data_IF_800870145838
#
_entry.id   IF_800870145838
#
_cell.length_a   1.000
_cell.length_b   1.000
_cell.length_c   1.000
_cell.angle_alpha   90.00
_cell.angle_beta   90.00
_cell.angle_gamma   90.00
#
_symmetry.space_group_name_H-M   'P 1'
#
loop_
_entity.id
_entity.type
_entity.pdbx_description
1 polymer ?
#
# COMPACT_ATOMS: atom_id res chain seq x y z
N UNK A 1 -5.09 -58.27 -48.17
CA UNK A 1 -6.67 -58.17 -49.39
C UNK A 1 -7.86 -57.90 -48.92
N UNK A 2 -9.08 -57.31 -48.86
CA UNK A 2 -9.00 -55.85 -49.37
C UNK A 2 -9.68 -54.94 -49.07
N UNK A 3 -9.74 -54.15 -49.16
CA UNK A 3 -10.86 -52.43 -48.42
C UNK A 3 -11.74 -52.00 -49.89
N UNK A 4 -12.77 -52.07 -49.18
CA UNK A 4 -13.79 -50.65 -50.03
C UNK A 4 -14.05 -50.20 -48.28
N UNK A 5 -14.17 -48.95 -48.54
CA UNK A 5 -14.53 -47.91 -49.57
C UNK A 5 -16.23 -47.75 -50.19
N UNK A 6 -16.99 -46.59 -50.11
CA UNK A 6 -16.63 -45.14 -49.49
C UNK A 6 -17.67 -45.03 -48.16
N UNK A 7 -18.01 -44.38 -47.25
CA UNK A 7 -18.64 -42.67 -47.51
C UNK A 7 -18.21 -41.69 -46.95
N UNK A 8 -18.68 -40.44 -46.49
CA UNK A 8 -18.29 -39.97 -45.32
C UNK A 8 -19.51 -39.31 -44.49
N UNK A 9 -19.51 -39.04 -43.56
CA UNK A 9 -20.52 -38.11 -42.72
C UNK A 9 -19.93 -37.06 -42.91
N UNK A 10 -20.45 -36.02 -43.52
CA UNK A 10 -19.94 -34.33 -43.33
C UNK A 10 -20.93 -34.07 -42.03
N UNK A 11 -19.98 -33.52 -40.88
CA UNK A 11 -21.16 -32.55 -40.09
C UNK A 11 -19.51 -30.99 -39.55
N UNK A 12 -20.54 -29.97 -39.52
CA UNK A 12 -20.21 -28.72 -39.54
C UNK A 12 -18.99 -28.76 -38.65
N UNK A 13 -18.04 -27.75 -38.51
CA UNK A 13 -18.30 -26.73 -38.67
C UNK A 13 -16.95 -25.98 -39.07
N UNK A 14 -16.84 -24.99 -40.48
CA UNK A 14 -16.27 -23.94 -40.47
C UNK A 14 -15.70 -22.90 -40.49
N UNK A 15 -14.37 -23.08 -39.41
CA UNK A 15 -13.85 -21.52 -38.91
C UNK A 15 -13.69 -20.50 -40.27
N UNK A 16 -14.39 -19.80 -40.47
CA UNK A 16 -14.68 -18.72 -41.22
C UNK A 16 -13.96 -17.83 -40.54
N UNK A 17 -12.56 -17.45 -40.47
CA UNK A 17 -11.80 -16.09 -39.72
C UNK A 17 -12.28 -14.97 -40.74
N UNK A 18 -12.83 -14.79 -41.07
CA UNK A 18 -13.22 -13.12 -41.96
C UNK A 18 -13.20 -12.04 -40.92
N UNK A 19 -11.84 -11.47 -40.89
CA UNK A 19 -11.54 -10.34 -40.27
C UNK A 19 -11.92 -8.78 -41.34
N UNK A 20 -13.30 -8.75 -40.42
CA UNK A 20 -13.20 -7.35 -41.36
C UNK A 20 -13.04 -6.51 -40.72
N UNK A 21 -11.50 -6.09 -40.57
CA UNK A 21 -11.60 -4.62 -40.24
C UNK A 21 -12.17 -3.30 -40.74
N UNK A 22 -13.02 -3.13 -39.96
CA UNK A 22 -13.80 -1.58 -39.92
C UNK A 22 -13.08 -0.37 -39.04
N UNK A 23 -12.64 -0.08 -39.39
CA UNK A 23 -11.86 1.21 -38.95
C UNK A 23 -13.38 2.07 -39.13
N UNK A 24 -14.14 2.20 -38.73
CA UNK A 24 -15.35 3.05 -38.64
C UNK A 24 -15.10 4.11 -37.77
N UNK A 25 -14.68 5.01 -38.12
CA UNK A 25 -14.55 6.40 -36.65
C UNK A 25 -15.88 7.05 -36.62
N UNK A 26 -16.59 6.27 -35.78
CA UNK A 26 -18.04 6.71 -35.44
C UNK A 26 -17.85 7.66 -34.10
N UNK A 27 -17.32 8.94 -34.69
CA UNK A 27 -17.68 10.31 -33.94
C UNK A 27 -18.90 10.50 -33.34
N UNK A 28 -19.24 9.42 -32.40
CA UNK A 28 -20.26 9.58 -31.50
C UNK A 28 -21.00 10.59 -31.01
N UNK A 29 -21.89 11.04 -31.82
CA UNK A 29 -22.50 12.63 -32.04
C UNK A 29 -23.04 12.55 -30.74
N UNK A 30 -22.89 13.97 -29.67
CA UNK A 30 -23.53 14.14 -28.75
C UNK A 30 -24.84 14.75 -28.93
N UNK A 31 -25.74 14.00 -28.77
CA UNK A 31 -26.94 14.15 -29.33
C UNK A 31 -27.69 14.88 -27.68
N UNK A 32 -28.21 15.53 -28.11
CA UNK A 32 -29.24 16.00 -26.44
C UNK A 32 -30.36 15.47 -26.89
N UNK A 33 -30.22 13.96 -26.11
CA UNK A 33 -31.26 13.76 -25.53
C UNK A 33 -31.88 13.76 -24.38
N UNK A 34 -33.33 14.53 -24.47
CA UNK A 34 -33.76 15.09 -22.76
C UNK A 34 -33.82 13.21 -21.81
N UNK A 35 -33.54 13.92 -20.48
CA UNK A 35 -32.92 13.33 -19.74
C UNK A 35 -34.52 12.15 -19.52
N UNK A 36 -34.48 11.07 -19.84
CA UNK A 36 -35.28 10.58 -19.61
C UNK A 36 -35.31 9.80 -17.79
N UNK A 37 -36.52 9.41 -17.20
CA UNK A 37 -35.85 8.82 -15.77
C UNK A 37 -35.29 7.39 -15.92
N UNK A 38 -35.46 7.23 -17.07
CA UNK A 38 -34.32 5.97 -16.45
C UNK A 38 -32.66 6.03 -17.08
N UNK A 39 -32.14 7.41 -17.74
CA UNK A 39 -31.07 7.47 -17.83
C UNK A 39 -30.42 8.11 -16.61
N UNK A 40 -31.34 8.75 -15.66
CA UNK A 40 -30.92 9.42 -14.85
C UNK A 40 -30.40 7.96 -13.62
N UNK A 41 -31.71 6.67 -13.89
CA UNK A 41 -31.44 6.32 -13.19
C UNK A 41 -30.33 4.94 -13.42
N UNK A 42 -29.75 5.31 -14.62
CA UNK A 42 -28.42 4.70 -15.12
C UNK A 42 -27.13 5.24 -14.69
N UNK A 43 -27.40 6.70 -14.71
CA UNK A 43 -26.77 7.73 -14.06
C UNK A 43 -25.63 7.84 -12.66
N UNK A 44 -26.92 7.56 -11.65
CA UNK A 44 -27.33 7.16 -9.67
C UNK A 44 -26.44 5.80 -9.97
N UNK A 45 -26.76 4.87 -10.46
CA UNK A 45 -25.40 3.56 -10.70
C UNK A 45 -24.40 3.40 -10.81
N UNK A 46 -24.36 4.11 -12.03
CA UNK A 46 -22.71 4.58 -12.17
C UNK A 46 -22.17 5.38 -10.85
N UNK A 47 -22.70 6.67 -10.49
CA UNK A 47 -22.23 7.30 -9.14
C UNK A 47 -21.87 6.22 -8.49
N UNK A 48 -22.83 5.46 -7.29
CA UNK A 48 -22.67 4.06 -6.52
C UNK A 48 -21.43 4.06 -6.70
N UNK A 49 -21.56 3.19 -8.15
CA UNK A 49 -20.09 1.97 -7.60
C UNK A 49 -18.86 2.98 -7.92
N UNK A 50 -19.04 3.67 -9.03
CA UNK A 50 -17.99 4.92 -8.92
C UNK A 50 -17.39 5.50 -7.00
N UNK A 51 -18.27 5.93 -6.60
CA UNK A 51 -18.10 6.13 -4.95
C UNK A 51 -17.81 5.31 -3.85
N UNK A 52 -18.23 4.03 -4.23
CA UNK A 52 -18.13 2.57 -3.77
C UNK A 52 -16.40 2.03 -3.91
N UNK A 53 -16.12 2.51 -5.42
CA UNK A 53 -14.52 2.13 -5.43
C UNK A 53 -13.57 3.18 -5.01
N UNK A 54 -14.07 4.16 -4.88
CA UNK A 54 -13.26 5.29 -4.27
C UNK A 54 -13.27 5.14 -2.93
N UNK A 55 -14.45 4.96 -1.93
CA UNK A 55 -14.36 3.73 -0.66
C UNK A 55 -13.30 3.14 -0.43
N UNK A 56 -12.93 2.11 -1.22
CA UNK A 56 -12.51 0.93 -1.01
C UNK A 56 -11.11 1.37 -1.61
N UNK A 57 -10.88 1.87 -2.56
CA UNK A 57 -9.46 2.70 -2.57
C UNK A 57 -9.04 3.37 -1.52
N UNK A 58 -9.80 4.02 -0.73
CA UNK A 58 -9.37 4.85 0.13
C UNK A 58 -9.01 3.88 1.77
N UNK A 59 -9.90 2.75 1.82
CA UNK A 59 -9.71 1.79 2.85
C UNK A 59 -8.50 1.34 2.80
N UNK A 60 -7.81 0.57 1.40
CA UNK A 60 -6.53 0.42 1.08
C UNK A 60 -5.40 1.21 1.58
N UNK A 61 -5.87 2.15 0.88
CA UNK A 61 -4.54 3.33 1.58
C UNK A 61 -4.75 3.55 3.07
N UNK A 62 -5.68 3.87 3.94
CA UNK A 62 -5.71 4.03 4.99
C UNK A 62 -4.85 2.49 5.84
N UNK A 63 -5.21 1.31 5.50
CA UNK A 63 -4.76 0.28 6.27
C UNK A 63 -3.39 0.10 6.14
N UNK A 64 -3.18 0.28 4.69
CA UNK A 64 -1.42 0.43 4.50
C UNK A 64 -0.86 1.76 5.34
N UNK A 65 -1.14 3.00 5.86
CA UNK A 65 -0.89 3.97 6.99
C UNK A 65 -1.09 3.45 8.34
N UNK A 66 -2.22 2.87 8.27
CA UNK A 66 -2.38 2.55 9.62
C UNK A 66 -1.19 1.46 10.37
N UNK A 67 -0.32 0.34 8.95
CA UNK A 67 0.44 -0.55 9.62
C UNK A 67 1.18 0.14 9.80
N UNK A 68 2.01 1.34 9.27
CA UNK A 68 3.21 1.55 9.16
C UNK A 68 3.30 2.25 10.28
N UNK A 69 2.31 3.19 10.74
CA UNK A 69 2.34 3.95 11.89
C UNK A 69 2.17 2.69 13.17
N UNK A 70 1.58 1.44 13.41
CA UNK A 70 2.42 0.73 13.74
C UNK A 70 3.57 -0.01 13.96
N UNK A 71 4.33 -0.13 12.59
CA UNK A 71 5.06 -0.71 12.44
C UNK A 71 6.35 0.52 13.15
N UNK A 72 6.19 2.14 13.06
CA UNK A 72 6.77 3.01 13.99
C UNK A 72 6.76 2.85 15.64
N UNK A 73 5.37 2.77 15.72
CA UNK A 73 5.71 2.83 17.44
C UNK A 73 6.27 1.66 18.11
N UNK A 74 6.72 0.24 17.48
CA UNK A 74 7.92 -0.67 17.73
C UNK A 74 8.78 -0.51 17.37
N UNK A 75 9.31 0.15 16.29
CA UNK A 75 10.56 0.54 15.73
C UNK A 75 11.95 0.46 16.79
N UNK A 76 11.21 0.57 18.03
CA UNK A 76 12.69 0.65 18.96
C UNK A 76 12.76 -0.76 19.73
N UNK A 77 11.68 -1.91 20.06
CA UNK A 77 11.68 -2.81 20.64
C UNK A 77 11.78 -3.87 19.64
N UNK A 78 11.46 -3.92 17.82
CA UNK A 78 11.74 -4.89 17.22
C UNK A 78 12.69 -4.62 15.42
N UNK A 79 13.44 -5.16 15.78
CA UNK A 79 14.54 -5.12 14.59
C UNK A 79 13.86 -5.09 13.33
N UNK A 80 13.34 -5.84 12.81
CA UNK A 80 12.04 -5.41 11.96
C UNK A 80 11.07 -6.04 12.42
N UNK A 81 10.40 -4.54 12.32
CA UNK A 81 8.40 -4.20 13.15
C UNK A 81 7.69 -5.44 12.22
N UNK A 82 8.17 -5.71 11.10
CA UNK A 82 7.13 -6.55 10.31
C UNK A 82 6.66 -7.73 10.74
N UNK A 83 7.70 -7.93 11.60
CA UNK A 83 7.70 -9.51 12.27
C UNK A 83 6.36 -9.64 13.12
N UNK A 84 5.31 -8.56 13.46
CA UNK A 84 4.49 -8.77 14.10
C UNK A 84 3.53 -9.23 13.16
N UNK A 85 3.21 -9.30 12.27
CA UNK A 85 2.21 -9.48 11.29
C UNK A 85 2.66 -10.97 10.87
N UNK A 86 3.51 -10.57 10.26
CA UNK A 86 4.38 -12.48 9.60
C UNK A 86 4.50 -13.58 10.45
N UNK A 87 5.00 -12.90 12.02
CA UNK A 87 5.38 -13.59 13.11
C UNK A 87 4.14 -14.29 13.90
N UNK A 88 3.55 -13.04 14.45
CA UNK A 88 2.43 -12.86 15.58
C UNK A 88 1.39 -13.05 15.51
N UNK A 89 1.51 -12.96 13.71
CA UNK A 89 -0.08 -12.90 13.06
C UNK A 89 -1.43 -12.16 13.79
N UNK A 90 -0.58 -10.76 14.38
CA UNK A 90 -1.79 -9.70 15.28
C UNK A 90 -2.49 -9.14 13.54
N UNK A 91 -3.82 -8.58 13.81
CA UNK A 91 -4.56 -7.92 13.10
C UNK A 91 -4.40 -6.43 13.35
N UNK A 92 -4.04 -5.30 12.74
CA UNK A 92 -4.05 -4.19 12.56
C UNK A 92 -4.89 -3.20 13.26
N UNK A 93 -6.61 -4.51 13.16
CA UNK A 93 -7.78 -3.32 13.89
C UNK A 93 -7.55 -3.51 15.17
N UNK A 94 -7.03 -4.55 15.80
CA UNK A 94 -6.89 -5.08 17.26
C UNK A 94 -6.16 -3.97 17.95
N UNK A 95 -5.09 -3.09 17.63
CA UNK A 95 -4.54 -2.29 17.87
C UNK A 95 -4.99 -0.78 17.97
N UNK A 96 -6.40 -0.39 17.16
CA UNK A 96 -6.84 0.43 17.04
C UNK A 96 -8.06 0.59 18.01
N UNK A 97 -8.56 2.03 18.81
CA UNK A 97 -9.51 2.26 19.48
C UNK A 97 -10.92 3.09 18.25
N UNK A 98 -12.30 2.44 19.08
CA UNK A 98 -12.86 3.29 18.18
C UNK A 98 -12.86 4.57 17.64
N UNK A 99 -12.29 5.26 17.51
CA UNK A 99 -11.90 7.00 17.76
C UNK A 99 -10.31 7.08 16.77
N UNK A 100 -10.17 5.69 16.12
CA UNK A 100 -9.02 5.84 15.51
C UNK A 100 -7.55 5.77 15.69
N UNK A 101 -7.64 6.29 16.77
CA UNK A 101 -6.01 6.24 17.81
C UNK A 101 -5.14 4.93 17.99
N UNK A 102 -3.83 5.18 18.23
CA UNK A 102 -3.19 3.55 18.16
C UNK A 102 -3.28 3.17 19.53
N UNK A 103 -3.31 2.33 19.99
CA UNK A 103 -3.48 1.86 21.51
C UNK A 103 -1.88 1.55 21.72
N UNK A 104 -0.92 2.32 21.85
CA UNK A 104 0.61 1.82 21.83
C UNK A 104 1.04 0.92 23.02
N UNK A 105 0.23 0.82 23.84
CA UNK A 105 0.63 0.03 25.40
C UNK A 105 0.22 -1.57 25.01
N UNK A 106 -1.26 -1.90 24.24
CA UNK A 106 -1.29 -3.15 23.47
C UNK A 106 -0.45 -3.43 22.52
N UNK A 107 0.04 -2.60 21.54
CA UNK A 107 0.67 -2.69 20.71
C UNK A 107 2.63 -3.05 21.16
N UNK A 108 3.00 -2.23 22.12
CA UNK A 108 3.99 -3.04 22.72
C UNK A 108 4.00 -3.88 23.61
N UNK A 109 2.52 -4.13 24.26
CA UNK A 109 3.01 -5.46 24.73
C UNK A 109 3.21 -6.55 23.95
N UNK A 110 2.13 -6.62 22.93
CA UNK A 110 2.01 -7.46 22.01
C UNK A 110 3.75 -7.55 21.27
N UNK A 111 4.35 -6.83 21.24
CA UNK A 111 6.07 -6.92 20.62
C UNK A 111 6.78 -7.42 21.62
N UNK A 112 6.43 -6.93 22.64
CA UNK A 112 7.04 -7.57 23.98
C UNK A 112 6.79 -9.02 24.44
N UNK A 113 5.73 -10.20 24.20
CA UNK A 113 5.18 -11.14 24.23
C UNK A 113 5.87 -11.82 23.20
N UNK A 114 6.12 -11.17 21.55
CA UNK A 114 6.92 -12.20 21.05
C UNK A 114 8.33 -11.53 20.88
N UNK A 115 9.08 -11.08 21.50
CA UNK A 115 10.35 -10.91 22.21
C UNK A 115 10.13 -11.98 23.31
N UNK A 116 9.77 -12.26 23.90
CA UNK A 116 10.30 -13.21 25.20
C UNK A 116 9.49 -14.47 24.35
N UNK A 117 9.34 -14.81 23.40
CA UNK A 117 9.14 -16.01 22.93
C UNK A 117 10.28 -16.28 21.95
N UNK A 118 10.87 -15.38 21.50
CA UNK A 118 11.70 -15.20 20.00
C UNK A 118 12.64 -13.56 20.85
N UNK A 119 13.59 -14.12 21.32
CA UNK A 119 14.78 -12.73 22.57
C UNK A 119 15.59 -12.62 21.00
N UNK A 120 15.71 -13.12 19.75
CA UNK A 120 16.48 -12.59 18.71
C UNK A 120 15.97 -11.60 17.39
N UNK A 121 14.68 -11.77 17.64
CA UNK A 121 13.69 -10.81 17.13
C UNK A 121 13.78 -9.08 17.80
N UNK A 122 14.17 -9.03 18.97
CA UNK A 122 14.25 -7.77 20.01
C UNK A 122 15.79 -6.58 18.66
N UNK A 123 15.12 -5.30 18.96
CA UNK A 123 16.12 -4.52 18.52
C UNK A 123 17.57 -4.04 19.01
N UNK A 124 18.65 -4.49 18.43
CA UNK A 124 20.10 -4.53 18.79
C UNK A 124 20.02 -2.69 19.34
N UNK A 125 19.62 -2.47 20.69
CA UNK A 125 19.97 -1.26 21.14
C UNK A 125 21.06 -0.09 20.87
N UNK A 126 19.86 0.84 20.05
CA UNK A 126 20.63 1.79 19.04
C UNK A 126 21.95 2.27 19.62
N UNK A 127 23.08 1.77 19.06
CA UNK A 127 24.23 2.93 19.68
C UNK A 127 24.39 3.73 19.92
N UNK A 128 24.79 5.00 20.94
CA UNK A 128 24.26 6.07 21.33
C UNK A 128 25.30 6.86 20.25
N UNK A 129 25.29 7.99 19.46
CA UNK A 129 26.03 9.08 18.75
C UNK A 129 27.04 9.28 19.85
N UNK A 130 28.56 8.42 19.26
CA UNK A 130 29.67 8.94 20.26
C UNK A 130 30.23 10.69 19.43
N UNK A 131 29.64 11.36 20.00
CA UNK A 131 30.10 12.83 19.47
C UNK A 131 31.43 12.67 20.58
N UNK A 132 32.59 12.25 20.23
CA UNK A 132 34.10 12.29 21.19
C UNK A 132 34.71 11.27 21.15
N UNK A 133 34.47 10.13 20.42
CA UNK A 133 35.51 9.17 20.82
C UNK A 133 36.57 9.18 19.90
N UNK A 134 36.80 10.52 18.86
CA UNK A 134 37.91 10.53 17.87
C UNK A 134 37.90 12.17 17.81
N UNK A 135 37.47 12.71 19.11
CA UNK A 135 37.60 14.54 19.25
C UNK A 135 39.14 14.47 19.98
N UNK A 136 40.02 14.78 19.32
CA UNK A 136 40.91 15.45 20.26
C UNK A 136 40.50 16.60 21.21
N UNK A 137 41.65 16.85 22.30
CA UNK A 137 41.09 17.36 23.35
C UNK A 137 40.81 18.86 22.34
N UNK A 138 39.77 19.14 22.90
CA UNK A 138 39.44 21.20 22.49
C UNK A 138 40.21 22.17 22.49
N UNK A 139 40.85 22.47 21.31
CA UNK A 139 41.68 23.49 21.80
C UNK A 139 41.53 24.73 22.66
N UNK A 140 42.02 25.48 23.42
CA UNK A 140 41.52 26.53 24.28
C UNK A 140 40.91 27.66 23.71
N UNK A 141 39.98 28.66 24.59
CA UNK A 141 39.50 29.33 23.79
C UNK A 141 39.94 30.33 23.36
N UNK A 142 40.06 30.61 22.17
CA UNK A 142 41.04 31.51 21.29
C UNK A 142 39.60 32.40 20.64
N UNK A 143 39.80 33.47 21.44
CA UNK A 143 38.79 34.96 21.53
C UNK A 143 38.27 35.58 19.98
N UNK A 144 38.51 35.10 18.93
CA UNK A 144 38.14 35.64 17.52
C UNK A 144 36.91 35.35 16.93
N UNK A 145 36.17 36.22 17.53
CA UNK A 145 34.73 36.16 17.30
C UNK A 145 33.98 36.92 16.24
N UNK A 146 32.84 37.09 15.69
CA UNK A 146 32.93 37.62 14.59
C UNK A 146 32.56 39.35 14.37
N UNK A 147 32.50 40.14 15.94
CA UNK A 147 32.27 41.27 16.55
C UNK A 147 33.60 41.89 16.27
N UNK A 148 35.09 40.88 15.83
CA UNK A 148 36.67 41.55 16.11
C UNK A 148 36.52 41.77 14.49
N UNK A 149 35.82 41.48 13.41
CA UNK A 149 35.68 41.42 11.50
C UNK A 149 34.83 42.60 11.64
N UNK A 150 33.90 43.16 11.98
CA UNK A 150 32.67 44.02 11.67
C UNK A 150 32.54 45.30 12.51
N UNK A 151 33.57 45.38 13.30
CA UNK A 151 33.74 46.76 14.26
C UNK A 151 34.56 47.84 13.83
N UNK A 152 34.43 48.73 13.12
CA UNK A 152 34.99 49.77 12.30
C UNK A 152 33.76 50.99 13.13
#
# INVERSE_FOLDING_TARGET
MTQPAEAPTTVDNIADQTSQDVDATDTQQATDAEPTPNSEAARYRVQLREAQTERDALAERLTGYQRRECESVVADLLDVPGDLWEVARADVAAFYAEDGTVNEAELRAAAGALIEQRPRLAAPGRPRPEWGQHGGTPPGEHKAGWGDVIGR
#
